data_IF_853368225287
#
_entry.id   IF_853368225287
#
_cell.length_a   1.000
_cell.length_b   1.000
_cell.length_c   1.000
_cell.angle_alpha   90.00
_cell.angle_beta   90.00
_cell.angle_gamma   90.00
#
_symmetry.space_group_name_H-M   'P 1'
#
loop_
_entity.id
_entity.type
_entity.pdbx_description
1 polymer ?
#
# COMPACT_ATOMS: atom_id res chain seq x y z
N UNK A 1 -18.72 -0.48 11.56
CA UNK A 1 -20.07 -1.41 11.12
C UNK A 1 -19.77 -2.42 9.91
N UNK A 2 -20.14 -3.55 9.84
CA UNK A 2 -20.37 -4.52 8.82
C UNK A 2 -21.61 -4.86 8.53
N UNK A 3 -22.61 -4.52 7.45
CA UNK A 3 -23.09 -5.10 7.33
C UNK A 3 -23.45 -5.99 6.43
N UNK A 4 -24.08 -7.24 6.21
CA UNK A 4 -24.50 -8.50 5.58
C UNK A 4 -25.42 -8.65 5.09
N UNK A 5 -26.60 -9.97 5.16
CA UNK A 5 -27.94 -9.56 4.46
C UNK A 5 -28.81 -9.21 5.40
N UNK A 6 -30.13 -8.53 4.94
CA UNK A 6 -30.83 -7.77 5.33
C UNK A 6 -32.08 -8.35 4.76
N UNK A 7 -32.74 -9.20 5.71
CA UNK A 7 -33.96 -10.18 5.62
C UNK A 7 -35.43 -9.43 5.04
N UNK A 8 -35.34 -8.18 5.45
CA UNK A 8 -37.17 -7.34 5.34
C UNK A 8 -36.79 -6.22 5.31
N UNK A 9 -37.50 -5.68 4.81
CA UNK A 9 -37.40 -3.82 4.60
C UNK A 9 -37.58 -2.78 5.83
N UNK A 10 -38.60 -3.28 7.07
CA UNK A 10 -38.51 -2.84 8.00
C UNK A 10 -37.44 -2.66 9.28
N UNK A 11 -36.37 -3.76 9.32
CA UNK A 11 -34.89 -3.61 9.64
C UNK A 11 -33.99 -3.01 8.76
N UNK A 12 -33.87 -2.74 7.09
CA UNK A 12 -32.85 -1.90 6.42
C UNK A 12 -33.81 -0.51 7.11
N UNK A 13 -34.98 0.24 7.19
CA UNK A 13 -35.45 1.04 7.52
C UNK A 13 -35.03 1.86 8.35
N UNK A 14 -34.84 1.02 9.45
CA UNK A 14 -34.51 1.21 10.66
C UNK A 14 -33.04 1.09 10.87
N UNK A 15 -32.00 0.26 10.07
CA UNK A 15 -30.90 0.69 10.12
C UNK A 15 -30.23 1.84 9.16
N UNK A 16 -30.93 2.43 8.47
CA UNK A 16 -30.90 3.17 7.25
C UNK A 16 -30.95 4.83 8.54
N UNK A 17 -31.79 4.35 9.19
CA UNK A 17 -32.32 5.80 10.41
C UNK A 17 -31.37 5.61 11.22
N UNK A 18 -30.31 4.44 11.65
CA UNK A 18 -29.88 4.52 12.93
C UNK A 18 -28.28 4.79 12.19
N UNK A 19 -27.78 4.73 10.84
CA UNK A 19 -26.95 4.98 10.12
C UNK A 19 -26.79 6.44 9.98
N UNK A 20 -28.09 7.22 9.64
CA UNK A 20 -28.15 8.68 9.23
C UNK A 20 -27.50 9.56 10.58
N UNK A 21 -28.25 9.06 12.00
CA UNK A 21 -27.83 9.35 13.40
C UNK A 21 -27.20 9.12 13.88
N UNK A 22 -27.57 8.14 14.72
CA UNK A 22 -26.59 7.54 15.81
C UNK A 22 -25.13 7.23 15.30
N UNK A 23 -25.10 6.45 14.20
CA UNK A 23 -23.55 6.51 13.61
C UNK A 23 -23.11 6.91 12.15
N UNK A 24 -23.82 8.19 12.40
CA UNK A 24 -23.53 8.79 11.41
C UNK A 24 -21.44 9.19 11.11
N UNK A 25 -20.68 8.99 11.62
CA UNK A 25 -19.71 9.46 11.51
C UNK A 25 -18.35 8.04 11.68
N UNK A 26 -19.52 6.66 11.79
CA UNK A 26 -19.01 5.06 11.79
C UNK A 26 -18.47 5.04 10.67
N UNK A 27 -17.35 4.11 10.02
CA UNK A 27 -17.55 3.96 8.77
C UNK A 27 -18.02 2.55 8.24
N UNK A 28 -18.71 2.38 7.30
CA UNK A 28 -19.57 0.98 6.94
C UNK A 28 -19.12 0.39 5.80
N UNK A 29 -19.52 -1.27 5.67
CA UNK A 29 -18.51 -1.87 5.13
C UNK A 29 -19.85 -2.58 4.75
N UNK A 30 -20.39 -2.78 3.55
CA UNK A 30 -21.78 -3.64 3.21
C UNK A 30 -21.40 -4.27 2.15
N UNK A 31 -21.61 -5.81 2.12
CA UNK A 31 -22.10 -7.09 1.97
C UNK A 31 -23.15 -7.21 1.07
N UNK A 32 -23.42 -6.78 -0.42
CA UNK A 32 -24.58 -6.97 -0.13
C UNK A 32 -25.49 -8.33 -0.93
N UNK A 33 -25.24 -9.00 0.20
CA UNK A 33 -25.71 -10.32 -0.02
C UNK A 33 -27.41 -10.53 -0.83
N UNK A 34 -27.71 -10.91 -1.76
CA UNK A 34 -29.14 -11.26 -2.63
C UNK A 34 -29.13 -11.89 -2.58
N UNK A 35 -28.30 -12.95 -2.61
CA UNK A 35 -28.31 -15.11 -2.66
C UNK A 35 -27.48 -15.69 -1.31
N UNK A 36 -28.09 -16.15 -0.93
CA UNK A 36 -27.21 -17.37 -0.31
C UNK A 36 -27.11 -18.80 -0.41
N UNK A 37 -25.85 -19.37 -0.31
CA UNK A 37 -25.86 -20.72 -0.72
C UNK A 37 -27.29 -21.75 -0.75
N UNK A 38 -28.02 -21.70 0.00
CA UNK A 38 -29.20 -22.16 0.43
C UNK A 38 -30.45 -21.47 -0.26
N UNK A 39 -30.32 -20.78 -1.06
CA UNK A 39 -31.69 -20.29 -2.47
C UNK A 39 -31.69 -18.45 -1.71
N UNK A 40 -32.88 -17.82 -2.22
CA UNK A 40 -33.08 -16.86 -2.24
C UNK A 40 -33.70 -16.77 -0.77
N UNK A 41 -32.91 -15.59 0.02
CA UNK A 41 -33.07 -15.27 1.62
C UNK A 41 -33.70 -14.21 1.68
N UNK A 42 -33.75 -13.40 0.56
CA UNK A 42 -33.83 -11.82 0.46
C UNK A 42 -35.34 -11.15 0.16
N UNK A 43 -36.42 -11.03 1.12
CA UNK A 43 -37.27 -10.21 0.72
C UNK A 43 -37.33 -8.72 0.11
N UNK A 44 -36.24 -7.82 0.18
CA UNK A 44 -35.81 -6.64 0.12
C UNK A 44 -35.11 -6.48 -1.02
N UNK A 45 -35.78 -5.79 -1.68
CA UNK A 45 -34.93 -5.34 -3.16
C UNK A 45 -34.34 -3.69 -3.08
N UNK A 46 -33.31 -4.76 -2.56
CA UNK A 46 -31.71 -3.53 -2.38
C UNK A 46 -31.53 -2.70 -4.00
N UNK A 47 -32.20 -3.52 -5.14
CA UNK A 47 -31.76 -2.54 -6.33
C UNK A 47 -32.14 -1.12 -6.42
N UNK A 48 -33.58 -0.86 -5.65
CA UNK A 48 -34.74 -0.23 -5.58
C UNK A 48 -34.22 0.85 -4.23
N UNK A 49 -33.38 0.58 -3.61
CA UNK A 49 -32.84 1.36 -2.01
C UNK A 49 -31.39 1.41 -2.05
N UNK A 50 -30.83 2.08 -3.86
CA UNK A 50 -28.93 1.71 -3.62
C UNK A 50 -29.08 3.51 -3.57
N UNK A 51 -29.82 4.31 -4.13
CA UNK A 51 -30.04 5.55 -3.62
C UNK A 51 -29.71 6.22 -2.04
N UNK A 52 -30.53 5.38 -1.13
CA UNK A 52 -30.93 5.58 0.11
C UNK A 52 -29.46 5.08 0.78
N UNK A 53 -29.12 3.71 0.57
CA UNK A 53 -27.78 3.00 1.07
C UNK A 53 -26.60 3.44 0.95
N UNK A 54 -26.16 3.69 -0.73
CA UNK A 54 -24.77 3.99 -0.88
C UNK A 54 -24.41 5.67 -0.29
N UNK A 55 -25.40 6.60 -0.16
CA UNK A 55 -24.20 7.65 0.70
C UNK A 55 -23.77 7.23 2.02
N UNK A 56 -24.77 6.26 2.46
CA UNK A 56 -24.33 5.92 3.50
C UNK A 56 -22.74 4.98 4.07
N UNK A 57 -22.61 4.28 2.82
CA UNK A 57 -21.31 2.97 2.55
C UNK A 57 -20.07 4.00 2.45
N UNK A 58 -19.24 3.40 3.29
CA UNK A 58 -17.77 3.78 3.06
C UNK A 58 -16.83 2.95 2.66
N UNK A 59 -17.25 1.28 2.21
CA UNK A 59 -17.02 0.54 1.45
C UNK A 59 -18.49 -0.43 0.92
N UNK A 60 -18.48 -0.69 -0.55
CA UNK A 60 -19.39 -1.53 -0.47
C UNK A 60 -18.56 -2.93 -1.36
N UNK A 61 -19.02 -4.09 -1.21
CA UNK A 61 -18.06 -5.22 -1.40
C UNK A 61 -19.39 -6.11 -2.45
N UNK A 62 -20.09 -6.03 -3.60
CA UNK A 62 -20.90 -6.80 -4.27
C UNK A 62 -19.54 -8.15 -4.69
N UNK A 63 -20.28 -9.53 -4.91
CA UNK A 63 -19.56 -9.97 -5.96
C UNK A 63 -19.94 -9.75 -7.44
N UNK A 64 -19.51 -10.17 -8.81
CA UNK A 64 -19.69 -9.56 -9.82
C UNK A 64 -21.42 -10.14 -10.26
N UNK A 65 -22.00 -11.25 -9.69
CA UNK A 65 -23.43 -11.34 -10.38
C UNK A 65 -23.64 -10.18 -9.68
N UNK A 66 -23.82 -9.90 -8.17
CA UNK A 66 -24.75 -8.98 -7.15
C UNK A 66 -24.60 -7.51 -8.19
N UNK A 67 -23.15 -7.36 -8.17
CA UNK A 67 -22.89 -6.15 -9.07
C UNK A 67 -23.81 -6.04 -10.11
N UNK A 68 -23.93 -7.01 -10.88
CA UNK A 68 -24.34 -6.76 -12.99
C UNK A 68 -26.19 -6.75 -12.10
N UNK A 69 -26.40 -7.61 -11.32
CA UNK A 69 -27.75 -7.60 -10.78
C UNK A 69 -28.60 -6.15 -10.00
N UNK A 70 -27.42 -5.31 -9.50
CA UNK A 70 -28.10 -4.30 -8.76
C UNK A 70 -27.61 -2.94 -9.82
N UNK A 71 -26.45 -3.26 -10.86
CA UNK A 71 -26.67 -2.16 -11.92
C UNK A 71 -28.05 -2.09 -12.84
N UNK A 72 -28.24 -3.02 -13.09
CA UNK A 72 -29.13 -3.81 -14.33
C UNK A 72 -28.17 -3.89 -15.35
N UNK A 73 -26.84 -4.31 -15.33
CA UNK A 73 -25.82 -4.87 -16.45
C UNK A 73 -26.29 -6.57 -16.63
N UNK A 74 -25.75 -6.42 -18.35
CA UNK A 74 -25.47 -8.02 -18.48
C UNK A 74 -23.91 -8.33 -19.09
N UNK A 75 -23.79 -9.40 -18.93
CA UNK A 75 -22.77 -9.66 -19.88
C UNK A 75 -22.06 -9.31 -21.01
N UNK A 76 -23.15 -8.53 -21.70
CA UNK A 76 -22.51 -7.87 -22.74
C UNK A 76 -21.56 -6.30 -23.00
N UNK A 77 -22.41 -5.76 -21.97
CA UNK A 77 -22.39 -4.08 -21.60
C UNK A 77 -20.89 -4.25 -20.39
N UNK A 78 -20.70 -5.54 -19.47
CA UNK A 78 -19.55 -5.42 -19.51
C UNK A 78 -18.53 -5.73 -19.73
N UNK A 79 -18.71 -6.67 -21.02
CA UNK A 79 -17.47 -6.69 -21.58
C UNK A 79 -17.01 -5.80 -21.96
N UNK A 80 -17.66 -4.96 -22.75
CA UNK A 80 -17.77 -3.60 -23.55
C UNK A 80 -17.26 -2.04 -22.29
N UNK A 81 -17.27 -1.91 -21.07
CA UNK A 81 -17.30 -1.19 -19.75
C UNK A 81 -15.98 -1.60 -19.12
N UNK A 82 -16.37 -2.62 -19.02
CA UNK A 82 -15.97 -3.34 -17.81
C UNK A 82 -15.84 -3.28 -16.43
N UNK A 83 -14.87 -3.97 -15.35
CA UNK A 83 -16.10 -4.30 -13.93
C UNK A 83 -15.05 -2.23 -13.62
N UNK A 84 -14.19 -1.46 -13.88
CA UNK A 84 -13.78 -0.39 -12.97
C UNK A 84 -14.75 0.57 -13.41
N UNK A 85 -15.30 0.79 -14.42
CA UNK A 85 -17.23 1.33 -14.89
C UNK A 85 -18.12 0.78 -14.04
N UNK A 86 -18.10 -0.57 -14.07
CA UNK A 86 -19.16 -1.27 -13.22
C UNK A 86 -18.86 -0.61 -11.36
N UNK A 87 -17.96 -0.73 -11.44
CA UNK A 87 -17.54 -0.32 -9.47
C UNK A 87 -17.91 1.08 -9.86
N UNK A 88 -17.31 2.03 -10.73
CA UNK A 88 -18.16 3.48 -11.20
C UNK A 88 -19.43 3.89 -10.58
N UNK A 89 -20.24 2.97 -11.59
CA UNK A 89 -21.22 3.58 -11.04
C UNK A 89 -21.94 3.59 -9.94
N UNK A 90 -21.71 2.65 -9.04
CA UNK A 90 -22.24 2.71 -7.38
C UNK A 90 -21.66 3.98 -6.69
N UNK A 91 -19.99 4.36 -6.66
CA UNK A 91 -19.68 5.48 -6.89
C UNK A 91 -20.61 6.64 -6.99
N UNK A 92 -20.65 6.63 -8.54
CA UNK A 92 -21.66 7.72 -8.57
C UNK A 92 -23.40 7.76 -7.62
N UNK A 93 -23.60 6.74 -6.95
CA UNK A 93 -24.80 6.68 -6.53
C UNK A 93 -24.45 7.07 -4.78
N UNK A 94 -23.09 7.31 -4.62
CA UNK A 94 -22.95 7.93 -3.06
C UNK A 94 -21.63 7.17 -2.66
N UNK A 95 -21.53 5.65 -2.88
CA UNK A 95 -20.24 4.66 -2.29
C UNK A 95 -19.24 5.94 -2.21
N UNK A 96 -18.18 5.45 -1.38
CA UNK A 96 -16.73 6.46 -1.29
C UNK A 96 -16.04 5.10 -1.54
N UNK A 97 -15.74 4.01 -1.51
CA UNK A 97 -15.07 3.06 -2.28
C UNK A 97 -16.34 1.91 -2.38
N UNK A 98 -15.39 0.90 -3.76
CA UNK A 98 -16.31 -0.16 -4.10
C UNK A 98 -14.94 -1.12 -4.39
N UNK A 99 -15.46 -2.75 -3.97
CA UNK A 99 -14.67 -3.71 -4.20
C UNK A 99 -15.82 -4.53 -4.91
N UNK A 100 -15.70 -4.98 -6.08
CA UNK A 100 -15.73 -5.93 -7.29
C UNK A 100 -15.42 -7.18 -7.06
N UNK A 101 -15.97 -8.33 -6.43
CA UNK A 101 -15.21 -9.22 -5.98
C UNK A 101 -15.46 -10.23 -7.34
N UNK A 102 -14.17 -10.75 -7.64
CA UNK A 102 -14.25 -11.62 -9.46
C UNK A 102 -13.68 -13.09 -8.73
N UNK A 103 -13.87 -13.46 -7.87
CA UNK A 103 -13.67 -15.28 -7.62
C UNK A 103 -15.02 -15.94 -8.52
N UNK A 104 -15.75 -15.51 -9.34
CA UNK A 104 -16.49 -16.45 -9.76
C UNK A 104 -16.49 -15.67 -11.05
N UNK A 105 -15.18 -15.01 -11.59
CA UNK A 105 -14.92 -14.56 -12.88
C UNK A 105 -14.59 -15.46 -13.51
N UNK A 106 -15.97 -16.16 -14.62
CA UNK A 106 -15.19 -17.22 -15.83
C UNK A 106 -14.46 -16.63 -17.05
N UNK A 107 -14.31 -15.43 -17.12
CA UNK A 107 -13.47 -14.57 -17.85
C UNK A 107 -11.80 -15.16 -17.45
N UNK A 108 -11.53 -14.96 -16.56
CA UNK A 108 -9.97 -15.28 -16.03
C UNK A 108 -9.50 -16.60 -15.02
N UNK A 109 -8.55 -16.61 -15.08
CA UNK A 109 -8.00 -18.01 -14.59
C UNK A 109 -7.66 -17.47 -13.24
N UNK A 110 -7.62 -15.70 -12.93
CA UNK A 110 -7.08 -15.07 -11.59
C UNK A 110 -8.27 -15.33 -11.06
N UNK A 111 -8.18 -15.18 -9.54
CA UNK A 111 -9.09 -14.61 -8.83
C UNK A 111 -9.16 -13.28 -8.66
N UNK A 112 -9.94 -12.36 -9.16
CA UNK A 112 -9.43 -10.53 -9.87
C UNK A 112 -10.49 -9.81 -8.78
N UNK A 113 -10.34 -9.26 -8.34
CA UNK A 113 -10.70 -8.06 -7.30
C UNK A 113 -10.54 -6.58 -7.51
N UNK A 114 -11.58 -5.71 -8.11
CA UNK A 114 -11.32 -4.49 -8.43
C UNK A 114 -11.94 -3.69 -7.32
N UNK A 115 -10.91 -2.92 -7.51
CA UNK A 115 -11.23 -1.24 -6.03
C UNK A 115 -11.43 -0.23 -7.03
N UNK A 116 -12.67 0.35 -6.48
CA UNK A 116 -12.66 1.77 -7.31
C UNK A 116 -12.96 2.65 -5.86
N UNK A 117 -12.17 3.89 -5.83
CA UNK A 117 -12.99 5.15 -5.14
C UNK A 117 -12.14 6.16 -5.98
N UNK A 118 -12.81 7.69 -5.18
CA UNK A 118 -12.21 8.75 -5.20
C UNK A 118 -11.04 9.34 -6.25
N UNK A 119 -10.48 8.41 -5.39
CA UNK A 119 -8.69 8.92 -5.61
C UNK A 119 -7.68 7.89 -6.38
N UNK A 120 -8.21 6.36 -6.25
CA UNK A 120 -7.64 5.20 -7.15
C UNK A 120 -8.80 4.39 -7.42
N UNK A 121 -8.36 3.84 -8.66
CA UNK A 121 -9.43 2.39 -8.91
C UNK A 121 -7.54 1.73 -9.48
N UNK A 122 -7.84 0.38 -9.11
CA UNK A 122 -6.68 -0.78 -9.08
C UNK A 122 -7.45 -2.08 -9.43
N UNK A 123 -7.00 -3.33 -9.98
CA UNK A 123 -7.05 -4.42 -9.82
C UNK A 123 -6.34 -5.34 -9.05
N UNK A 124 -6.71 -6.40 -7.96
CA UNK A 124 -6.14 -6.75 -7.09
C UNK A 124 -6.00 -8.26 -7.20
N UNK A 125 -5.02 -9.07 -7.75
CA UNK A 125 -5.14 -10.73 -8.61
C UNK A 125 -4.33 -11.18 -7.80
N UNK A 126 -4.63 -12.88 -7.36
CA UNK A 126 -4.18 -14.04 -6.96
C UNK A 126 -4.70 -15.27 -7.97
N UNK A 127 -3.36 -16.00 -8.02
CA UNK A 127 -4.07 -17.18 -8.49
C UNK A 127 -5.13 -18.03 -8.24
N UNK A 128 -6.03 -18.70 -9.21
CA UNK A 128 -7.22 -19.54 -8.85
C UNK A 128 -7.07 -20.70 -8.05
N UNK A 129 -7.34 -20.97 -6.67
CA UNK A 129 -6.81 -22.01 -5.82
C UNK A 129 -7.81 -23.09 -6.41
N UNK A 130 -7.73 -24.30 -7.27
CA UNK A 130 -8.10 -25.32 -7.78
C UNK A 130 -9.21 -25.87 -6.57
N UNK A 131 -10.27 -26.56 -7.16
CA UNK A 131 -10.87 -27.59 -6.12
C UNK A 131 -11.32 -27.12 -5.01
N UNK A 132 -11.17 -25.79 -4.14
CA UNK A 132 -11.27 -25.25 -2.76
C UNK A 132 -11.95 -24.25 -3.36
N UNK A 133 -13.59 -24.66 -2.98
CA UNK A 133 -14.74 -23.91 -2.80
C UNK A 133 -14.87 -23.15 -1.54
N UNK A 134 -14.33 -21.94 -0.90
CA UNK A 134 -14.69 -21.79 0.68
C UNK A 134 -15.74 -21.02 1.12
N UNK A 135 -16.07 -21.46 2.48
CA UNK A 135 -17.34 -20.95 2.74
C UNK A 135 -17.22 -20.08 3.86
N UNK A 136 -17.68 -18.78 3.22
CA UNK A 136 -17.91 -17.59 4.83
C UNK A 136 -16.69 -16.74 3.88
N UNK A 137 -15.70 -16.69 2.74
CA UNK A 137 -14.87 -16.19 2.19
C UNK A 137 -15.35 -14.09 1.87
N UNK A 138 -16.81 -14.26 1.62
CA UNK A 138 -17.38 -12.56 1.28
C UNK A 138 -18.13 -11.93 2.55
N UNK A 139 -17.78 -12.98 3.25
CA UNK A 139 -18.64 -12.49 5.03
C UNK A 139 -16.64 -11.93 5.23
N UNK A 140 -15.96 -12.83 5.08
CA UNK A 140 -14.23 -12.72 6.36
C UNK A 140 -13.93 -11.52 5.31
N UNK A 141 -13.98 -11.50 4.05
CA UNK A 141 -13.95 -9.96 3.20
C UNK A 141 -14.41 -8.86 4.30
N UNK A 142 -15.32 -8.50 3.89
CA UNK A 142 -16.07 -7.99 4.41
C UNK A 142 -16.06 -6.81 6.18
N UNK A 143 -15.70 -8.57 7.08
CA UNK A 143 -15.49 -8.16 8.19
C UNK A 143 -14.26 -8.01 8.33
N UNK A 144 -13.10 -8.45 7.55
CA UNK A 144 -11.60 -7.70 7.49
C UNK A 144 -11.16 -6.28 7.50
N UNK A 145 -12.10 -6.22 6.29
CA UNK A 145 -12.08 -5.01 6.03
C UNK A 145 -12.92 -3.83 7.26
N UNK A 146 -13.63 -4.06 7.45
CA UNK A 146 -14.30 -3.31 8.29
C UNK A 146 -13.49 -3.45 9.98
N UNK A 147 -12.67 -4.32 10.15
CA UNK A 147 -11.54 -4.27 11.34
C UNK A 147 -10.29 -3.47 10.96
N UNK A 148 -10.25 -3.33 9.32
CA UNK A 148 -8.99 -3.04 9.42
C UNK A 148 -9.19 -1.21 9.27
N UNK A 149 -10.20 -1.18 9.05
CA UNK A 149 -10.80 0.54 8.05
C UNK A 149 -10.77 1.56 10.24
N UNK A 150 -11.62 -0.03 11.13
CA UNK A 150 -11.42 0.38 12.34
C UNK A 150 -10.14 0.67 12.77
N UNK A 151 -9.15 0.42 12.87
CA UNK A 151 -7.66 0.31 12.88
C UNK A 151 -6.73 1.57 12.12
N UNK A 152 -7.80 2.28 11.47
CA UNK A 152 -7.20 3.77 10.73
C UNK A 152 -6.57 3.41 9.07
N UNK A 153 -6.52 2.05 8.70
CA UNK A 153 -6.25 1.42 7.44
C UNK A 153 -6.81 2.65 6.55
N UNK A 154 -6.48 3.15 5.40
CA UNK A 154 -6.89 3.76 4.45
C UNK A 154 -7.77 2.79 3.41
N UNK A 155 -8.76 2.80 2.33
CA UNK A 155 -10.04 1.85 1.83
C UNK A 155 -9.04 0.95 1.42
N UNK A 156 -7.99 1.87 0.30
CA UNK A 156 -6.93 0.75 -0.74
C UNK A 156 -5.90 -0.22 0.15
N UNK A 157 -5.43 0.40 1.27
CA UNK A 157 -4.72 -0.40 2.19
C UNK A 157 -5.05 -1.64 2.71
N UNK A 158 -6.96 -1.50 3.25
CA UNK A 158 -7.49 -2.63 3.89
C UNK A 158 -7.87 -3.72 3.11
N UNK A 159 -8.17 -2.70 1.59
CA UNK A 159 -8.46 -3.43 0.56
C UNK A 159 -7.30 -4.44 0.23
N UNK A 160 -5.90 -4.64 -0.39
CA UNK A 160 -5.25 -5.26 -0.61
C UNK A 160 -4.56 -6.01 0.98
N UNK A 161 -4.79 -5.94 2.01
CA UNK A 161 -4.85 -6.71 3.31
C UNK A 161 -6.07 -7.74 3.78
N UNK A 162 -6.76 -6.89 3.44
CA UNK A 162 -8.07 -7.94 3.51
C UNK A 162 -8.13 -8.95 2.22
N UNK A 163 -7.86 -8.76 1.17
CA UNK A 163 -7.80 -9.92 0.01
C UNK A 163 -6.52 -10.33 0.09
N UNK A 164 -5.35 -10.07 0.41
CA UNK A 164 -4.66 -11.36 1.16
C UNK A 164 -5.04 -12.24 2.35
N UNK A 165 -5.64 -11.82 3.34
CA UNK A 165 -6.32 -12.28 4.13
C UNK A 165 -7.05 -13.73 4.22
N UNK A 166 -7.86 -12.82 3.47
CA UNK A 166 -9.09 -13.90 2.44
C UNK A 166 -8.25 -14.96 1.59
N UNK A 167 -7.66 -15.40 0.91
CA UNK A 167 -6.37 -15.26 0.25
C UNK A 167 -5.58 -16.97 0.79
N UNK A 168 -5.28 -16.08 1.99
CA UNK A 168 -4.59 -17.00 3.44
C UNK A 168 -5.95 -18.18 3.70
N UNK A 169 -6.30 -17.34 4.22
CA UNK A 169 -7.90 -18.28 4.77
C UNK A 169 -8.37 -19.64 3.63
N UNK A 170 -8.04 -19.29 2.28
CA UNK A 170 -8.72 -20.10 1.54
C UNK A 170 -7.34 -20.79 1.10
N UNK A 171 -6.08 -20.46 1.06
CA UNK A 171 -4.99 -21.84 1.00
C UNK A 171 -5.01 -22.55 2.72
N UNK A 172 -4.98 -21.60 3.58
CA UNK A 172 -4.73 -22.80 4.15
C UNK A 172 -6.39 -22.79 5.50
N UNK A 173 -7.20 -23.45 4.77
CA UNK A 173 -8.43 -23.53 5.62
C UNK A 173 -8.22 -23.71 6.86
N UNK A 174 -9.46 -23.65 7.86
CA UNK A 174 -9.76 -24.18 9.22
C UNK A 174 -9.71 -26.04 8.90
N UNK A 175 -9.34 -26.29 10.31
CA UNK A 175 -9.27 -27.95 9.73
C UNK A 175 -10.36 -28.47 9.88
N UNK A 176 -10.24 -28.94 8.66
CA UNK A 176 -12.03 -30.24 8.38
C UNK A 176 -11.55 -31.15 9.36
N UNK A 177 -12.97 -31.23 10.36
CA UNK A 177 -13.25 -32.36 11.28
C UNK A 177 -13.30 -33.67 10.46
N UNK A 178 -12.06 -34.47 10.34
CA UNK A 178 -12.01 -35.65 8.98
C UNK A 178 -13.31 -36.36 8.53
N UNK A 179 -14.59 -36.52 9.30
CA UNK A 179 -14.87 -37.38 9.51
C UNK A 179 -16.61 -36.67 8.44
N UNK A 180 -16.69 -35.72 7.89
CA UNK A 180 -17.92 -34.95 7.44
C UNK A 180 -17.00 -34.87 5.50
N UNK A 181 -17.62 -35.52 4.65
CA UNK A 181 -17.32 -35.91 3.99
C UNK A 181 -17.55 -34.45 2.61
N UNK A 182 -19.31 -34.24 2.95
CA UNK A 182 -19.70 -32.75 2.96
C UNK A 182 -18.90 -31.34 3.05
N UNK A 183 -17.99 -31.20 4.46
CA UNK A 183 -16.85 -30.12 4.49
C UNK A 183 -15.45 -29.92 3.57
N UNK A 184 -15.03 -31.95 2.97
CA UNK A 184 -13.77 -31.05 2.25
C UNK A 184 -14.16 -30.81 1.05
N UNK A 185 -15.58 -30.73 0.15
CA UNK A 185 -15.19 -29.98 -0.66
C UNK A 185 -15.23 -28.68 -0.55
N UNK A 186 -15.67 -27.90 0.52
CA UNK A 186 -16.11 -26.44 0.79
C UNK A 186 -15.57 -25.95 2.27
N UNK A 187 -14.70 -26.64 2.47
CA UNK A 187 -14.02 -26.03 4.21
C UNK A 187 -14.10 -24.78 4.26
N UNK A 188 -14.33 -24.25 5.52
CA UNK A 188 -14.81 -22.96 6.30
C UNK A 188 -13.23 -22.27 6.00
N UNK A 189 -13.37 -20.79 5.60
CA UNK A 189 -12.05 -20.29 5.50
C UNK A 189 -11.63 -20.43 6.36
N UNK A 190 -10.29 -20.37 6.74
CA UNK A 190 -9.05 -20.50 7.73
C UNK A 190 -9.06 -18.79 8.50
N UNK A 191 -8.91 -18.55 9.63
CA UNK A 191 -8.88 -17.18 10.04
C UNK A 191 -7.48 -16.92 10.54
N UNK A 192 -6.42 -16.78 9.72
CA UNK A 192 -4.91 -17.10 10.10
C UNK A 192 -4.19 -15.91 10.97
N UNK A 193 -5.17 -14.93 10.86
CA UNK A 193 -4.34 -13.44 11.30
C UNK A 193 -4.22 -12.62 10.11
N UNK A 194 -3.52 -11.49 10.37
CA UNK A 194 -2.65 -10.53 9.77
C UNK A 194 -1.48 -11.47 9.03
N UNK A 195 -1.58 -11.44 7.57
CA UNK A 195 -0.54 -12.25 6.78
C UNK A 195 0.79 -11.27 7.40
N UNK A 196 1.50 -11.82 6.84
CA UNK A 196 3.32 -11.40 7.02
C UNK A 196 4.21 -12.43 6.29
N UNK A 197 3.20 -12.93 5.43
CA UNK A 197 3.92 -13.53 4.09
C UNK A 197 3.60 -13.00 2.71
N UNK A 198 4.56 -12.15 1.66
CA UNK A 198 4.27 -11.23 0.67
C UNK A 198 3.92 -12.30 -0.62
N UNK A 199 3.98 -13.62 -0.16
CA UNK A 199 3.83 -14.91 -1.64
C UNK A 199 1.58 -15.19 -1.38
N UNK A 200 1.65 -14.49 -0.33
CA UNK A 200 0.04 -14.16 0.40
C UNK A 200 -1.02 -13.10 -0.15
N UNK A 201 0.01 -12.10 -0.61
CA UNK A 201 -0.30 -10.55 -0.53
C UNK A 201 -0.77 -10.57 -2.35
N UNK A 202 -1.92 -9.74 -2.89
CA UNK A 202 -2.27 -9.97 -4.25
C UNK A 202 -1.17 -9.07 -5.36
N UNK A 203 -0.86 -9.34 -6.02
CA UNK A 203 -0.41 -8.67 -7.16
C UNK A 203 -1.50 -7.33 -7.64
N UNK A 204 -0.63 -6.03 -7.56
CA UNK A 204 -1.50 -5.07 -7.84
C UNK A 204 -1.03 -4.20 -8.95
N UNK A 205 -2.33 -4.02 -10.24
CA UNK A 205 -2.17 -3.50 -11.29
C UNK A 205 -3.28 -2.23 -11.54
N UNK A 206 -2.41 -1.12 -11.75
CA UNK A 206 -3.07 0.33 -11.70
C UNK A 206 -2.58 0.86 -13.24
N UNK A 207 -3.72 1.36 -14.17
CA UNK A 207 -3.77 1.92 -15.07
C UNK A 207 -2.29 2.53 -15.07
N UNK A 208 -1.58 2.84 -16.43
CA UNK A 208 -0.25 3.86 -15.98
C UNK A 208 0.59 3.20 -15.05
N UNK A 209 0.52 3.17 -14.22
CA UNK A 209 1.87 2.77 -13.78
C UNK A 209 2.61 1.57 -14.20
N UNK A 210 4.36 2.15 -14.15
CA UNK A 210 5.18 1.47 -14.88
C UNK A 210 5.02 0.11 -13.95
N UNK A 211 5.95 -0.81 -15.08
CA UNK A 211 5.68 -2.50 -14.59
C UNK A 211 7.10 -2.49 -15.21
N UNK A 212 7.75 -3.59 -14.35
CA UNK A 212 9.17 -4.16 -14.37
C UNK A 212 9.25 -5.40 -14.03
N UNK A 213 9.77 -6.50 -14.52
CA UNK A 213 10.19 -7.90 -14.31
C UNK A 213 11.84 -7.72 -13.83
N UNK A 214 12.35 -7.38 -14.08
CA UNK A 214 14.05 -7.16 -13.62
C UNK A 214 14.26 -6.11 -12.40
N UNK A 215 14.92 -6.65 -11.44
CA UNK A 215 15.10 -6.10 -9.95
C UNK A 215 16.47 -5.48 -10.96
N UNK A 216 16.32 -3.71 -9.90
CA UNK A 216 17.19 -3.04 -9.93
C UNK A 216 17.91 -3.38 -8.96
N UNK A 217 19.92 -2.94 -8.91
CA UNK A 217 20.81 -3.23 -8.49
C UNK A 217 20.93 -3.19 -6.66
N UNK A 218 21.21 -3.97 -6.09
CA UNK A 218 20.89 -4.22 -4.58
C UNK A 218 21.66 -3.39 -4.05
N UNK A 219 20.99 -2.74 -2.35
CA UNK A 219 21.12 -2.23 -1.87
C UNK A 219 21.84 -3.38 -0.43
N UNK A 220 22.57 -2.73 0.48
CA UNK A 220 22.77 -3.55 1.93
C UNK A 220 21.32 -3.44 2.52
N UNK A 221 21.25 -4.41 3.73
CA UNK A 221 20.10 -4.53 3.69
C UNK A 221 19.66 -3.68 4.73
N UNK A 222 20.88 -2.91 5.88
CA UNK A 222 20.37 -1.56 6.42
C UNK A 222 21.66 -0.43 5.98
N UNK A 223 20.97 0.09 5.44
CA UNK A 223 21.44 1.28 5.22
C UNK A 223 21.97 2.31 6.55
N UNK A 224 21.55 2.03 7.54
CA UNK A 224 21.85 3.40 8.70
C UNK A 224 21.06 4.61 8.59
N UNK A 225 21.71 5.06 9.14
CA UNK A 225 21.48 6.35 9.16
C UNK A 225 21.26 7.39 7.89
N UNK A 226 20.04 7.94 7.31
CA UNK A 226 20.32 8.40 6.09
C UNK A 226 19.21 9.84 5.81
N UNK A 227 19.95 10.79 6.35
CA UNK A 227 19.97 12.02 6.00
C UNK A 227 19.40 12.74 5.03
N UNK A 228 18.46 13.32 4.54
CA UNK A 228 18.13 14.36 3.42
C UNK A 228 17.90 15.25 3.75
N UNK A 229 19.43 16.18 2.52
CA UNK A 229 19.38 17.18 2.61
C UNK A 229 19.28 17.99 1.20
N UNK A 230 20.00 19.15 1.36
CA UNK A 230 19.46 20.33 0.52
C UNK A 230 20.73 20.82 -0.65
N UNK A 231 21.64 20.61 -0.17
CA UNK A 231 23.14 21.25 -0.58
C UNK A 231 24.49 20.16 -0.59
N UNK A 232 25.30 20.00 -1.07
CA UNK A 232 26.47 19.65 -1.06
C UNK A 232 27.35 20.21 0.31
N UNK A 233 27.38 21.11 0.89
CA UNK A 233 27.73 21.66 1.96
C UNK A 233 27.48 21.14 3.22
N UNK A 234 25.82 20.14 3.41
CA UNK A 234 25.51 19.53 4.39
C UNK A 234 26.16 17.85 3.84
N UNK A 235 25.97 17.73 2.61
CA UNK A 235 26.78 16.71 2.51
C UNK A 235 28.09 16.40 3.05
N UNK A 236 28.79 17.50 2.71
CA UNK A 236 30.62 17.58 3.09
C UNK A 236 30.32 17.27 4.87
N UNK A 237 29.50 17.72 5.40
CA UNK A 237 29.76 17.74 7.07
C UNK A 237 29.40 16.56 7.38
N UNK A 238 27.99 15.75 6.78
CA UNK A 238 27.87 14.44 7.02
C UNK A 238 28.80 13.86 7.50
N UNK A 239 29.63 13.85 6.08
CA UNK A 239 30.60 12.60 5.74
C UNK A 239 31.75 12.81 6.63
N UNK A 240 31.76 13.76 6.83
CA UNK A 240 32.86 13.79 7.82
C UNK A 240 32.62 13.58 9.44
N UNK A 241 31.42 13.77 9.52
CA UNK A 241 30.75 13.12 11.38
C UNK A 241 30.76 11.64 11.03
N UNK A 242 31.11 11.26 9.43
CA UNK A 242 30.79 9.89 9.55
C UNK A 242 29.79 9.04 8.57
N UNK A 243 28.61 9.76 8.67
CA UNK A 243 27.55 9.41 7.68
C UNK A 243 27.92 8.28 6.56
N UNK A 244 27.26 7.38 5.90
CA UNK A 244 27.68 6.56 4.59
C UNK A 244 26.65 6.82 3.45
N UNK A 245 25.16 7.06 4.19
CA UNK A 245 24.06 7.38 3.20
C UNK A 245 23.51 8.67 2.79
N UNK A 246 23.43 9.15 2.01
CA UNK A 246 22.92 10.37 2.03
C UNK A 246 21.85 10.39 0.83
N UNK A 247 20.61 11.20 0.87
CA UNK A 247 20.01 11.79 -0.53
C UNK A 247 19.74 13.27 -0.51
N UNK A 248 20.41 13.65 -1.20
CA UNK A 248 20.37 15.58 -2.33
C UNK A 248 18.85 15.10 -2.51
N UNK A 249 18.18 16.18 -2.18
CA UNK A 249 17.00 16.72 -2.40
C UNK A 249 16.98 17.94 -2.78
N UNK A 250 17.41 18.83 -3.58
CA UNK A 250 17.35 20.09 -4.25
C UNK A 250 15.82 20.21 -5.30
N UNK A 251 14.96 20.71 -4.71
CA UNK A 251 13.50 21.16 -4.84
C UNK A 251 13.17 22.09 -6.22
N UNK A 252 13.90 23.12 -6.24
CA UNK A 252 14.11 24.03 -7.68
C UNK A 252 14.62 23.35 -8.69
N UNK A 253 13.92 22.96 -9.38
CA UNK A 253 13.98 22.20 -10.90
C UNK A 253 14.62 23.26 -12.09
N UNK A 254 14.32 24.77 -11.47
CA UNK A 254 14.75 25.62 -12.67
C UNK A 254 16.04 25.95 -11.77
N UNK A 255 17.22 25.86 -11.27
CA UNK A 255 18.17 26.51 -11.11
C UNK A 255 19.53 25.81 -11.78
N UNK A 256 19.94 26.79 -12.25
CA UNK A 256 20.86 26.65 -13.72
C UNK A 256 22.11 25.64 -13.24
N UNK A 257 22.59 25.86 -12.00
CA UNK A 257 23.53 25.09 -11.57
C UNK A 257 23.14 23.77 -11.19
N UNK A 258 22.29 23.33 -11.54
CA UNK A 258 21.41 22.49 -10.64
C UNK A 258 22.24 21.10 -10.73
N UNK A 259 22.32 20.84 -12.50
CA UNK A 259 23.12 19.41 -12.71
C UNK A 259 24.91 20.02 -12.44
N UNK A 260 25.26 20.86 -11.98
CA UNK A 260 26.78 21.44 -11.48
C UNK A 260 26.74 20.90 -10.27
N UNK A 261 25.77 21.39 -9.23
CA UNK A 261 25.29 20.35 -7.99
C UNK A 261 25.27 19.30 -7.51
N UNK A 262 24.45 18.67 -8.02
CA UNK A 262 24.44 17.15 -8.51
C UNK A 262 26.09 16.65 -9.04
N UNK A 263 26.41 16.78 -9.90
CA UNK A 263 28.18 16.48 -9.92
C UNK A 263 29.00 16.35 -9.16
N UNK A 264 28.68 17.54 -8.39
CA UNK A 264 29.92 17.68 -7.27
C UNK A 264 29.47 16.93 -6.14
N UNK A 265 28.31 16.81 -5.87
CA UNK A 265 28.18 16.09 -4.87
C UNK A 265 27.92 14.00 -4.84
N UNK A 266 28.14 14.23 -6.55
CA UNK A 266 27.89 12.55 -6.82
C UNK A 266 29.73 12.81 -6.84
N UNK A 267 30.89 12.98 -7.43
CA UNK A 267 32.31 13.05 -7.25
C UNK A 267 32.90 13.00 -5.74
N UNK A 268 32.02 14.05 -5.06
CA UNK A 268 32.88 13.92 -3.50
C UNK A 268 32.10 12.54 -2.58
N UNK A 269 31.08 12.22 -2.96
CA UNK A 269 30.07 10.98 -2.27
C UNK A 269 31.63 9.90 -3.17
N UNK A 270 31.64 9.79 -4.23
CA UNK A 270 32.14 8.58 -4.78
C UNK A 270 33.89 8.24 -3.98
N UNK A 271 34.55 9.30 -3.79
CA UNK A 271 36.08 9.22 -3.38
C UNK A 271 35.47 9.48 -1.76
N UNK A 272 34.24 9.31 -0.87
CA UNK A 272 34.70 9.11 -0.15
C UNK A 272 33.58 7.61 0.31
N UNK A 273 33.36 6.71 -0.69
CA UNK A 273 32.42 5.38 -0.81
C UNK A 273 30.82 6.02 0.17
N UNK A 274 30.86 7.04 -0.12
CA UNK A 274 29.03 7.23 0.31
C UNK A 274 27.83 7.12 -0.55
N UNK A 275 26.98 6.62 -0.10
CA UNK A 275 25.86 6.24 -1.23
C UNK A 275 25.14 7.40 -1.27
N UNK A 276 25.16 7.84 -2.04
CA UNK A 276 24.34 8.69 -2.66
C UNK A 276 22.94 8.99 -3.69
N UNK A 277 21.88 9.27 -3.57
CA UNK A 277 20.83 9.05 -3.88
C UNK A 277 20.49 10.75 -4.28
N UNK A 278 19.68 10.31 -5.36
CA UNK A 278 19.51 11.68 -5.90
C UNK A 278 17.86 11.97 -6.04
N UNK A 279 17.10 12.90 -5.13
CA UNK A 279 15.90 12.76 -5.27
C UNK A 279 14.98 13.77 -6.40
N UNK A 280 14.25 12.52 -6.73
CA UNK A 280 13.06 13.36 -8.22
C UNK A 280 14.06 13.36 -9.81
N UNK A 281 15.26 13.75 -9.23
CA UNK A 281 16.02 14.13 -10.64
C UNK A 281 16.56 12.97 -12.04
N UNK A 282 16.28 11.92 -12.03
CA UNK A 282 16.07 10.62 -12.27
C UNK A 282 17.41 10.93 -13.79
N UNK A 283 17.13 12.06 -14.70
CA UNK A 283 17.80 11.82 -15.68
C UNK A 283 19.66 12.97 -15.37
N UNK A 284 19.56 13.78 -14.69
CA UNK A 284 20.92 14.07 -13.94
C UNK A 284 21.37 13.16 -12.96
N UNK A 285 20.68 12.57 -12.40
CA UNK A 285 21.23 11.48 -11.50
C UNK A 285 21.77 10.09 -12.65
N UNK A 286 21.48 9.94 -13.57
CA UNK A 286 22.28 9.25 -14.94
C UNK A 286 23.26 9.76 -15.53
N UNK A 287 23.19 10.93 -15.38
CA UNK A 287 24.34 11.58 -16.22
C UNK A 287 25.45 11.63 -15.69
N UNK A 288 25.02 11.93 -14.22
CA UNK A 288 26.19 11.75 -12.97
C UNK A 288 26.92 11.27 -12.84
N UNK A 289 26.11 9.83 -13.18
CA UNK A 289 26.39 8.61 -12.62
C UNK A 289 26.35 8.19 -11.10
N UNK A 290 25.29 8.72 -10.65
CA UNK A 290 25.34 8.74 -9.21
C UNK A 290 24.89 7.32 -8.36
N UNK A 291 24.71 7.19 -7.33
CA UNK A 291 24.48 5.82 -6.74
C UNK A 291 23.19 5.00 -6.72
N UNK A 292 22.53 6.22 -6.84
CA UNK A 292 20.93 5.69 -7.02
C UNK A 292 20.14 7.15 -7.21
N UNK A 293 18.94 6.73 -7.50
CA UNK A 293 17.84 7.76 -7.34
C UNK A 293 16.65 7.49 -6.51
N UNK A 294 16.02 8.44 -5.54
CA UNK A 294 15.11 8.47 -4.83
C UNK A 294 13.86 8.87 -5.62
N UNK A 295 12.52 8.24 -5.75
CA UNK A 295 11.40 8.70 -6.04
C UNK A 295 10.41 8.54 -5.54
N UNK A 296 9.13 9.46 -5.26
CA UNK A 296 7.90 9.26 -5.14
C UNK A 296 6.80 8.20 -5.77
N UNK A 297 5.58 8.29 -5.00
CA UNK A 297 4.75 7.03 -5.95
C UNK A 297 4.37 8.14 -7.51
N UNK A 298 4.15 9.37 -7.04
CA UNK A 298 3.72 10.73 -8.40
C UNK A 298 4.94 10.46 -9.41
N UNK A 299 5.69 10.56 -9.16
CA UNK A 299 7.21 10.45 -9.81
C UNK A 299 7.46 9.41 -11.09
N UNK A 300 6.88 8.12 -9.68
CA UNK A 300 7.20 7.05 -10.78
C UNK A 300 6.57 6.83 -12.18
N UNK A 301 5.06 7.18 -12.18
CA UNK A 301 3.93 7.64 -13.26
C UNK A 301 5.10 8.05 -14.53
N UNK A 302 6.12 8.99 -13.96
CA UNK A 302 6.51 9.82 -15.33
C UNK A 302 8.08 9.43 -15.77
N UNK A 303 8.64 8.83 -14.69
CA UNK A 303 9.81 8.27 -15.17
C UNK A 303 9.73 7.37 -15.99
N UNK A 304 11.05 7.24 -16.81
CA UNK A 304 11.16 5.91 -17.44
C UNK A 304 12.24 4.95 -16.69
N UNK A 305 10.91 4.14 -15.98
CA UNK A 305 12.41 3.08 -15.02
C UNK A 305 13.12 1.96 -16.15
N UNK A 306 13.08 1.81 -16.72
CA UNK A 306 14.00 0.64 -18.19
C UNK A 306 15.26 1.70 -18.13
N UNK A 307 14.87 3.21 -17.98
CA UNK A 307 16.06 4.35 -18.74
C UNK A 307 16.95 3.99 -17.32
N UNK A 308 16.38 4.30 -15.95
CA UNK A 308 17.19 4.51 -14.68
C UNK A 308 17.75 2.98 -14.58
N UNK A 309 17.37 1.86 -14.79
CA UNK A 309 18.25 0.58 -14.62
C UNK A 309 18.95 -0.37 -15.68
N UNK A 310 18.72 0.40 -16.88
CA UNK A 310 19.70 -0.24 -17.66
C UNK A 310 21.31 1.15 -17.45
N UNK A 311 20.83 2.21 -17.06
CA UNK A 311 22.02 3.00 -16.16
C UNK A 311 22.75 2.18 -15.06
N UNK A 312 22.17 1.36 -14.49
CA UNK A 312 22.96 0.80 -13.43
C UNK A 312 22.19 1.73 -12.22
N UNK A 313 21.40 2.59 -11.88
CA UNK A 313 21.22 3.32 -10.62
C UNK A 313 20.54 2.49 -9.92
N UNK A 314 20.62 2.41 -8.85
CA UNK A 314 19.97 1.65 -7.63
C UNK A 314 18.39 2.71 -7.17
N UNK A 315 17.13 1.89 -7.18
CA UNK A 315 16.14 2.74 -7.11
C UNK A 315 15.45 2.87 -5.68
N UNK A 316 15.39 3.70 -5.25
CA UNK A 316 14.50 3.90 -4.04
C UNK A 316 13.07 4.81 -4.21
N UNK A 317 12.30 4.06 -3.49
CA UNK A 317 10.76 4.38 -3.81
C UNK A 317 9.97 4.64 -2.00
N UNK A 318 9.81 6.00 -2.43
CA UNK A 318 8.56 6.59 -1.38
C UNK A 318 7.20 5.75 -1.26
N UNK A 319 6.99 5.57 -0.29
CA UNK A 319 5.29 4.74 -0.40
C UNK A 319 4.42 5.42 1.21
N UNK A 320 3.12 5.20 0.92
CA UNK A 320 2.97 6.27 2.28
C UNK A 320 1.71 4.62 2.48
N UNK A 321 1.81 3.44 2.52
CA UNK A 321 0.65 2.22 2.75
C UNK A 321 0.76 1.02 2.65
N UNK A 322 0.34 0.18 2.71
CA UNK A 322 0.58 -1.25 2.31
C UNK A 322 -0.11 -1.07 0.57
N UNK A 323 -1.14 -0.50 -0.07
CA UNK A 323 -1.51 -0.20 -1.61
C UNK A 323 0.11 0.02 -1.97
N UNK A 324 0.65 1.06 -1.74
CA UNK A 324 1.76 1.74 -2.35
C UNK A 324 3.24 0.97 -2.22
N UNK A 325 3.19 0.16 -0.72
CA UNK A 325 4.10 -0.64 -0.79
C UNK A 325 4.22 -2.01 -1.92
N UNK A 326 3.06 -2.52 -1.93
CA UNK A 326 3.06 -3.33 -2.75
C UNK A 326 3.30 -3.23 -4.64
N UNK A 327 2.81 -2.19 -4.84
CA UNK A 327 3.30 -1.19 -6.57
C UNK A 327 4.88 -1.23 -5.99
N UNK A 328 5.32 -0.81 -5.35
CA UNK A 328 6.59 -0.37 -5.17
C UNK A 328 7.48 -1.46 -5.07
N UNK A 329 7.34 -2.79 -4.36
CA UNK A 329 7.54 -4.15 -4.42
C UNK A 329 7.47 -4.61 -5.61
N UNK A 330 6.50 -4.61 -6.29
CA UNK A 330 6.85 -5.17 -8.09
C UNK A 330 7.66 -5.09 -8.99
N UNK A 331 8.10 -3.18 -8.51
CA UNK A 331 9.36 -3.05 -9.79
C UNK A 331 10.57 -3.69 -9.08
N UNK A 332 10.63 -4.16 -8.11
CA UNK A 332 11.56 -4.74 -8.02
C UNK A 332 12.92 -3.70 -7.40
N UNK A 333 12.52 -2.76 -6.39
CA UNK A 333 13.08 -1.84 -6.20
C UNK A 333 14.48 -1.97 -5.42
N UNK A 334 15.67 -0.86 -5.03
CA UNK A 334 16.78 -1.22 -4.62
C UNK A 334 16.50 -1.50 -3.45
N UNK A 335 15.63 -0.16 -2.60
CA UNK A 335 14.56 -0.16 -0.97
C UNK A 335 13.62 0.44 -1.28
N UNK A 336 12.62 0.29 0.15
CA UNK A 336 11.47 1.07 0.51
C UNK A 336 11.39 1.66 1.37
N UNK A 337 10.87 2.92 1.21
CA UNK A 337 10.66 3.72 1.82
C UNK A 337 9.61 4.03 2.74
N UNK A 338 9.22 3.23 4.10
CA UNK A 338 8.04 3.98 4.62
C UNK A 338 7.61 4.80 5.14
N UNK A 339 6.26 5.60 4.78
CA UNK A 339 6.29 6.78 5.58
C UNK A 339 4.81 7.40 5.18
N UNK A 340 4.79 8.35 5.61
CA UNK A 340 5.11 9.38 7.18
C UNK A 340 4.95 8.26 8.35
N UNK A 341 5.67 8.34 9.32
CA UNK A 341 5.70 7.48 10.30
C UNK A 341 4.63 8.24 11.33
N UNK A 342 5.31 9.97 11.49
CA UNK A 342 4.75 10.81 12.21
C UNK A 342 4.25 11.70 11.94
N UNK A 343 3.50 12.94 12.79
CA UNK A 343 2.86 13.92 11.59
C UNK A 343 4.37 14.75 11.35
N UNK A 344 4.66 15.58 10.10
CA UNK A 344 5.74 16.07 9.52
C UNK A 344 5.13 17.30 8.85
N UNK A 345 5.76 18.70 8.84
CA UNK A 345 6.09 19.84 8.33
C UNK A 345 6.66 19.96 7.10
N UNK A 346 7.52 18.90 6.98
CA UNK A 346 8.85 18.64 5.74
C UNK A 346 8.27 18.95 4.60
N UNK A 347 6.71 18.24 4.37
CA UNK A 347 6.28 18.06 2.84
C UNK A 347 5.06 17.93 3.27
N UNK A 348 3.74 18.94 2.59
CA UNK A 348 2.18 18.60 1.92
C UNK A 348 2.17 17.00 2.33
N UNK A 349 1.91 16.41 2.66
CA UNK A 349 0.90 15.20 3.06
C UNK A 349 -0.31 14.75 2.39
N UNK A 350 -0.38 13.89 1.77
CA UNK A 350 -1.86 13.57 1.00
C UNK A 350 -2.41 12.87 2.17
N UNK A 351 -1.67 11.84 2.68
CA UNK A 351 -2.19 10.70 3.84
C UNK A 351 -1.72 11.16 5.09
N UNK A 352 -2.64 10.51 5.99
CA UNK A 352 -2.32 10.53 7.35
C UNK A 352 -1.40 9.88 7.89
N UNK A 353 -0.50 10.16 8.89
CA UNK A 353 0.23 9.30 9.70
C UNK A 353 0.10 7.69 9.88
N UNK A 354 0.90 7.09 9.47
CA UNK A 354 0.47 5.45 9.60
C UNK A 354 0.75 5.08 10.93
N UNK A 355 1.87 5.13 11.60
CA UNK A 355 2.31 4.99 13.25
C UNK A 355 3.00 3.84 13.25
N UNK A 356 3.60 3.23 14.50
CA UNK A 356 4.79 2.46 14.50
C UNK A 356 3.65 0.83 14.10
N UNK A 357 1.94 0.99 14.56
CA UNK A 357 2.03 0.07 14.50
C UNK A 357 1.95 -0.84 12.48
N UNK A 358 1.40 0.55 11.91
CA UNK A 358 1.48 0.05 10.51
C UNK A 358 2.50 -0.36 9.73
N UNK A 359 3.50 0.66 10.44
CA UNK A 359 5.30 0.46 10.05
C UNK A 359 5.42 -0.87 10.98
N UNK A 360 5.43 -1.83 11.16
CA UNK A 360 5.30 -3.11 11.58
C UNK A 360 4.89 -3.96 10.70
N UNK A 361 3.39 -3.91 10.30
CA UNK A 361 2.80 -4.56 9.48
C UNK A 361 3.27 -4.66 8.00
N UNK A 362 3.84 -3.28 7.36
CA UNK A 362 3.98 -3.38 6.25
C UNK A 362 5.76 -3.68 6.14
N UNK A 363 6.66 -4.11 7.54
CA UNK A 363 7.87 -4.37 7.63
C UNK A 363 8.00 -5.54 7.92
N UNK A 364 7.23 -6.49 8.41
CA UNK A 364 6.85 -8.04 8.68
C UNK A 364 6.36 -8.65 7.24
N UNK A 365 5.83 -7.79 6.32
CA UNK A 365 5.53 -8.27 4.82
C UNK A 365 7.10 -8.18 4.26
N UNK A 366 7.80 -7.69 4.04
CA UNK A 366 8.43 -6.96 2.99
C UNK A 366 11.19 -7.39 3.57
N UNK A 367 10.57 -7.40 5.27
CA UNK A 367 11.79 -7.60 6.26
C UNK A 367 12.89 -8.40 5.29
N UNK A 368 12.81 -9.35 4.68
CA UNK A 368 13.35 -10.60 4.06
C UNK A 368 13.45 -10.04 2.40
N UNK A 369 12.77 -9.32 2.64
CA UNK A 369 12.87 -9.39 0.92
C UNK A 369 13.35 -8.08 -0.41
N UNK A 370 13.75 -7.00 0.78
CA UNK A 370 13.90 -5.66 0.30
C UNK A 370 14.27 -5.05 1.47
N UNK A 371 15.05 -4.05 1.35
CA UNK A 371 16.15 -3.04 2.19
C UNK A 371 14.67 -1.90 2.79
N UNK A 372 14.05 -1.70 4.27
CA UNK A 372 13.71 -0.88 4.04
C UNK A 372 14.50 0.00 5.07
N UNK A 373 13.38 1.86 4.82
CA UNK A 373 13.88 3.24 5.42
C UNK A 373 12.53 3.52 5.81
N UNK A 374 12.07 3.80 7.18
CA UNK A 374 11.60 4.62 8.01
C UNK A 374 11.51 6.05 7.84
N UNK A 375 10.63 6.80 7.26
CA UNK A 375 10.79 8.06 7.06
C UNK A 375 9.32 8.75 7.71
N UNK A 376 9.70 10.02 8.43
CA UNK A 376 8.73 11.01 8.25
C UNK A 376 8.43 11.50 9.72
N UNK A 377 8.35 12.59 10.35
CA UNK A 377 8.40 12.86 11.90
C UNK A 377 9.01 12.56 12.66
N UNK A 378 10.43 11.51 12.61
CA UNK A 378 10.88 10.72 13.58
C UNK A 378 12.02 11.73 14.12
N UNK A 379 12.49 11.78 15.56
CA UNK A 379 13.15 12.44 16.84
C UNK A 379 13.79 11.73 17.54
N UNK A 380 14.36 12.01 17.78
CA UNK A 380 15.55 11.71 18.84
C UNK A 380 14.87 10.76 19.94
N UNK A 381 13.57 11.20 20.57
CA UNK A 381 12.17 10.57 21.75
C UNK A 381 11.72 9.93 21.13
N UNK A 382 11.10 9.77 19.64
CA UNK A 382 10.33 8.64 19.18
C UNK A 382 10.56 7.55 18.42
N UNK A 383 12.21 7.51 17.80
CA UNK A 383 13.18 6.86 17.05
C UNK A 383 13.21 5.40 17.58
N UNK A 384 13.27 4.58 19.20
CA UNK A 384 13.19 3.91 19.76
C UNK A 384 12.19 2.81 19.07
N UNK A 385 10.82 3.58 19.48
CA UNK A 385 9.43 2.90 18.70
C UNK A 385 9.96 2.34 17.02
N UNK A 386 9.98 3.41 16.38
CA UNK A 386 10.29 2.75 15.19
C UNK A 386 11.55 1.72 14.88
N UNK A 387 12.72 1.64 15.45
CA UNK A 387 13.44 0.77 15.38
C UNK A 387 13.18 -0.32 16.19
N UNK A 388 12.25 -0.30 17.15
CA UNK A 388 11.64 -1.96 17.66
C UNK A 388 11.00 -2.53 16.84
N UNK A 389 10.51 -1.93 15.61
CA UNK A 389 9.94 -2.54 14.50
C UNK A 389 10.51 -3.36 13.29
N UNK A 390 12.29 -3.46 13.77
CA UNK A 390 13.14 -3.89 13.13
C UNK A 390 13.14 -3.60 11.51
N UNK A 391 12.75 -2.15 11.59
CA UNK A 391 13.34 -1.67 10.20
C UNK A 391 14.83 -1.49 9.67
N UNK A 392 14.89 -1.21 8.09
CA UNK A 392 16.89 -1.22 8.01
C UNK A 392 17.31 0.01 8.52
N UNK A 393 16.69 0.89 8.26
CA UNK A 393 17.38 2.64 8.11
C UNK A 393 16.46 3.59 8.41
N UNK A 394 16.56 4.47 8.62
CA UNK A 394 15.95 5.71 9.48
C UNK A 394 16.40 6.98 8.33
N UNK A 395 15.63 7.20 7.87
CA UNK A 395 16.03 8.46 7.07
C UNK A 395 15.19 10.35 8.29
N UNK A 396 15.45 10.66 7.74
CA UNK A 396 15.34 12.06 8.28
C UNK A 396 15.64 13.82 7.58
N UNK A 397 14.89 14.53 7.80
CA UNK A 397 14.96 15.52 7.12
C UNK A 397 15.29 16.52 8.25
N UNK A 398 14.87 17.00 9.09
CA UNK A 398 14.81 18.25 9.79
C UNK A 398 15.54 18.01 11.54
N UNK A 399 15.97 16.98 11.18
CA UNK A 399 16.04 16.32 12.55
C UNK A 399 17.88 16.53 12.96
N UNK A 400 17.87 16.43 11.78
CA UNK A 400 19.60 16.75 11.90
C UNK A 400 19.84 18.50 11.11
N UNK A 401 19.60 18.87 10.32
CA UNK A 401 19.40 19.95 9.70
C UNK A 401 19.12 21.68 10.33
N UNK A 402 18.07 21.09 11.02
CA UNK A 402 17.78 22.23 12.29
C UNK A 402 17.98 22.05 13.62
N UNK A 403 18.55 21.26 14.10
CA UNK A 403 19.09 20.77 15.88
C UNK A 403 19.98 22.16 15.72
N UNK A 404 20.01 22.48 17.55
CA UNK A 404 20.78 23.38 17.85
C UNK A 404 22.64 23.41 17.60
N UNK A 405 23.25 21.96 17.50
CA UNK A 405 24.37 21.33 17.62
C UNK A 405 24.25 20.50 16.03
N UNK A 406 24.05 20.21 14.93
CA UNK A 406 23.99 19.44 14.00
C UNK A 406 25.03 18.04 14.07
N UNK A 407 26.05 18.42 14.27
CA UNK A 407 27.17 17.38 14.74
C UNK A 407 27.32 16.14 15.38
N UNK A 408 26.80 17.17 17.17
CA UNK A 408 26.57 16.42 18.12
C UNK A 408 25.42 15.83 17.57
N UNK A 409 24.14 16.20 16.75
CA UNK A 409 23.14 15.47 16.68
C UNK A 409 22.89 14.32 15.75
N UNK A 410 23.90 14.17 14.82
CA UNK A 410 24.62 13.60 13.94
C UNK A 410 25.50 12.14 14.76
N UNK A 411 26.43 12.52 15.67
CA UNK A 411 26.70 11.57 16.39
C UNK A 411 25.92 10.55 17.03
N UNK A 412 24.49 11.11 17.73
CA UNK A 412 23.44 10.92 18.57
C UNK A 412 22.87 9.66 17.62
N UNK A 413 22.42 10.28 16.27
CA UNK A 413 21.65 9.69 15.07
C UNK A 413 23.18 8.14 14.78
N UNK A 414 23.58 8.69 14.78
CA UNK A 414 24.68 7.39 14.12
C UNK A 414 24.91 5.76 15.44
N UNK A 415 24.95 6.40 16.59
CA UNK A 415 24.74 5.75 18.01
C UNK A 415 23.83 5.02 17.70
N UNK A 416 22.58 5.54 17.46
CA UNK A 416 21.21 4.63 17.07
C UNK A 416 20.73 3.74 16.41
N UNK A 417 21.10 4.50 14.97
CA UNK A 417 20.94 3.56 13.58
C UNK A 417 22.06 2.67 12.66
N UNK A 418 23.27 3.21 13.54
CA UNK A 418 24.57 2.74 13.14
C UNK A 418 24.34 3.64 11.35
N UNK A 419 25.82 2.73 10.93
CA UNK A 419 26.56 3.71 9.67
C UNK A 419 25.69 2.84 8.40
N UNK A 420 24.84 1.93 8.79
CA UNK A 420 24.80 0.35 7.15
C UNK A 420 26.04 -0.32 7.62
N UNK A 421 25.37 -1.33 6.60
CA UNK A 421 26.71 -2.09 6.26
C UNK A 421 27.50 -2.82 5.29
N UNK A 422 28.73 -2.70 5.21
CA UNK A 422 29.50 -3.09 4.15
C UNK A 422 29.07 -3.81 3.29
N UNK A 423 28.42 -5.07 2.93
CA UNK A 423 27.98 -6.22 2.45
C UNK A 423 26.75 -5.93 1.66
N UNK A 424 26.87 -5.01 0.34
CA UNK A 424 26.03 -5.33 -0.78
C UNK A 424 25.36 -6.70 -1.27
#
# INVERSE_FOLDING_TARGET
IKVGLISDDNLLSILLDALKTTFKDVPVVWDPVLCGTAGDLNSVDLKQRLDEILPLVSIFTPNLPEALTLASWDEEKLKNEGTKKLAQFFIDKGARAVIIKGGHNILSKDAEDTFVSDFVAFTMKHPYIEGKGAHGGGCALSSALAALVANKFAFHDAAVLAKAYVYSGIKHPALTLDDVDALKERPPIGHNGLVNDMSLMPEVFEDGFPETSKPFPSCPIKLGLYPVVDSVDWIKRLVKDGVRTIQLRIKDKSDPKLFEKINEAVEFCDANKVRLFIDDHYELAIMAHAYGVHLGMEDLRDADIEKIRKAGLRLGVSTHGSYEMLKAYQLHPSYIALGHIFPTNSKVMPSKPQGCFKLSVEQDLIKDSVPTVAIGGIKLFNVKDVIASNVGSVALITGITKADDPDETTKQWLALCGNGGDKE
#
